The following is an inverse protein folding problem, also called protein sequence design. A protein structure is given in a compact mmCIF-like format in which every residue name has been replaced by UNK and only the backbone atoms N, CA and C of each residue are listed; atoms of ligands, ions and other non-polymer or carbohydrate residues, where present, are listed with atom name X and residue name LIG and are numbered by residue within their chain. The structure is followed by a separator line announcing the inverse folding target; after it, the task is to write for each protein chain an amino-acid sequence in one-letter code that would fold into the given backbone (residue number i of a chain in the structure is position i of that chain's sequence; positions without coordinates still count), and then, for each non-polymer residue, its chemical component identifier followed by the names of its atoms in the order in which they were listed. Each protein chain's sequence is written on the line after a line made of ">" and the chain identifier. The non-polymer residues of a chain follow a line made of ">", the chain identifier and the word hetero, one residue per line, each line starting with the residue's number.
data_IF_582433539701
#
_entry.id   IF_582433539701
#
_cell.length_a   1.000
_cell.length_b   1.000
_cell.length_c   1.000
_cell.angle_alpha   90.00
_cell.angle_beta   90.00
_cell.angle_gamma   90.00
#
_symmetry.space_group_name_H-M   'P 1'
#
loop_
_entity.id
_entity.type
_entity.pdbx_description
1 polymer ?
#
# COMPACT_ATOMS: atom_id res chain seq x y z
N UNK A 1 8.73 2.32 0.95
CA UNK A 1 7.93 1.77 0.12
C UNK A 1 7.06 3.00 -0.16
N UNK A 2 6.53 3.76 -1.50
CA UNK A 2 6.39 4.68 -2.03
C UNK A 2 4.37 4.47 -1.89
N UNK A 3 4.14 5.88 -1.77
CA UNK A 3 2.60 6.19 -2.14
C UNK A 3 1.80 5.16 -3.99
N UNK A 4 3.15 5.24 -4.59
CA UNK A 4 2.68 4.11 -6.11
C UNK A 4 2.53 2.96 -5.70
N UNK A 5 3.62 2.82 -5.15
CA UNK A 5 3.43 1.55 -4.54
C UNK A 5 2.40 0.58 -3.93
N UNK A 6 1.78 1.53 -3.08
CA UNK A 6 0.06 1.13 -2.74
C UNK A 6 -0.59 0.71 -3.53
N UNK A 7 -0.67 1.20 -4.83
CA UNK A 7 -1.68 0.86 -5.76
C UNK A 7 -0.99 -0.14 -6.77
N UNK A 8 0.43 -0.75 -6.68
CA UNK A 8 0.57 -1.95 -7.29
C UNK A 8 0.39 -3.14 -6.56
N UNK A 9 -0.57 -3.59 -5.68
CA UNK A 9 -0.73 -4.65 -5.04
C UNK A 9 0.50 -6.15 -5.36
N UNK A 10 0.48 -6.59 -3.89
CA UNK A 10 -0.69 -7.17 -2.90
C UNK A 10 -0.70 -6.74 -1.35
N UNK A 11 -1.36 -6.93 -1.07
CA UNK A 11 -2.16 -6.65 0.57
C UNK A 11 -1.32 -7.23 1.59
N UNK A 12 -0.45 -7.61 1.58
CA UNK A 12 0.76 -7.95 3.11
C UNK A 12 0.91 -6.82 3.35
N UNK A 13 0.27 -5.75 3.91
CA UNK A 13 0.54 -4.88 4.69
C UNK A 13 -0.52 -4.45 6.25
N UNK A 14 0.00 -4.23 7.00
CA UNK A 14 -0.60 -3.67 8.12
C UNK A 14 -0.91 -1.87 8.16
N UNK A 15 -2.06 -2.02 9.12
CA UNK A 15 -2.60 -0.21 8.54
C UNK A 15 -1.76 0.54 8.77
N UNK A 16 -1.25 0.63 9.84
CA UNK A 16 0.14 1.84 10.01
C UNK A 16 1.18 1.93 8.59
N UNK A 17 1.82 0.74 8.12
CA UNK A 17 2.53 0.94 6.88
C UNK A 17 1.88 1.53 5.99
N UNK A 18 0.59 1.16 5.52
CA UNK A 18 -0.34 1.85 4.70
C UNK A 18 -0.42 3.20 4.92
N UNK A 19 -0.98 3.57 6.02
CA UNK A 19 -1.02 5.71 6.48
C UNK A 19 0.30 6.17 6.38
N UNK A 20 1.23 5.59 7.07
CA UNK A 20 2.68 6.05 6.75
C UNK A 20 2.70 6.82 5.00
N UNK A 21 2.64 5.98 4.36
CA UNK A 21 3.02 6.43 3.17
C UNK A 21 2.03 7.40 2.28
N UNK A 22 1.05 7.66 3.02
CA UNK A 22 0.28 8.45 2.30
C UNK A 22 0.30 10.21 2.79
N UNK A 23 -0.29 11.24 2.62
CA UNK A 23 0.14 12.57 2.59
C UNK A 23 -1.32 12.48 3.83
N UNK A 24 0.08 13.62 5.21
CA UNK A 24 -0.63 13.60 6.42
C UNK A 24 -0.80 12.55 7.31
N UNK A 25 -0.33 11.42 7.07
CA UNK A 25 -0.43 9.91 7.75
C UNK A 25 -1.53 9.53 7.18
N UNK A 26 -2.26 9.93 6.30
CA UNK A 26 -3.41 9.41 5.71
C UNK A 26 -4.57 10.07 5.99
N UNK A 27 -4.53 11.16 7.21
CA UNK A 27 -5.55 11.43 7.62
C UNK A 27 -6.56 12.50 6.07
N UNK A 28 -7.84 11.78 6.22
CA UNK A 28 -9.13 12.20 5.02
C UNK A 28 -9.08 10.98 4.38
N UNK A 29 -7.81 10.16 4.10
CA UNK A 29 -8.48 8.60 2.95
C UNK A 29 -8.84 7.76 3.58
N UNK A 30 -9.26 7.20 2.55
CA UNK A 30 -10.34 5.59 2.84
C UNK A 30 -9.16 4.75 2.45
N UNK A 31 -9.66 3.92 3.47
CA UNK A 31 -8.20 2.93 4.15
C UNK A 31 -9.43 1.30 4.35
N UNK A 32 -9.28 0.12 3.35
CA UNK A 32 -9.95 -1.26 3.34
C UNK A 32 -9.45 -2.43 3.80
N UNK A 33 -10.22 -3.34 3.81
CA UNK A 33 -9.35 -4.73 3.76
C UNK A 33 -9.48 -5.37 2.85
N UNK A 34 -8.38 -6.50 2.49
CA UNK A 34 -8.76 -7.10 1.41
C UNK A 34 -10.01 -8.20 1.21
N UNK A 35 -9.95 -8.65 2.50
CA UNK A 35 -11.61 -9.41 2.63
C UNK A 35 -12.75 -9.21 2.83
N UNK A 36 -12.65 -7.25 2.66
CA UNK A 36 -13.90 -6.73 2.22
C UNK A 36 -14.81 -6.52 1.35
N UNK A 37 -13.77 -6.89 -0.09
CA UNK A 37 -14.22 -6.66 -1.62
C UNK A 37 -15.58 -7.24 -1.86
N UNK A 38 -15.93 -8.30 -1.30
CA UNK A 38 -17.15 -8.89 -1.27
C UNK A 38 -18.37 -8.03 -0.80
N UNK A 39 -17.90 -7.36 0.15
CA UNK A 39 -19.24 -6.66 1.05
C UNK A 39 -19.30 -4.88 0.72
N UNK A 40 -19.08 -4.90 -1.10
CA UNK A 40 -19.32 -3.83 -1.47
C UNK A 40 -18.20 -2.33 -0.87
N UNK A 41 -19.17 -1.14 -0.65
CA UNK A 41 -18.49 0.14 0.02
C UNK A 41 -17.93 -0.11 1.10
N UNK A 42 -17.24 -0.81 1.58
CA UNK A 42 -16.65 -1.01 3.31
C UNK A 42 -15.70 -0.36 3.40
N UNK A 43 -15.28 0.59 4.22
CA UNK A 43 -14.04 1.26 4.50
C UNK A 43 -14.01 2.02 5.66
N UNK A 44 -12.69 1.98 6.02
CA UNK A 44 -12.87 3.31 7.36
C UNK A 44 -11.93 4.72 6.66
N UNK A 45 -12.67 6.07 7.15
CA UNK A 45 -12.39 7.14 6.70
C UNK A 45 -11.35 7.73 8.05
N UNK A 46 -9.94 7.46 7.92
CA UNK A 46 -8.97 7.81 8.82
C UNK A 46 -9.25 9.20 9.21
N UNK A 47 -9.38 9.19 10.50
CA UNK A 47 -10.05 10.83 10.93
C UNK A 47 -8.26 11.38 12.18
N UNK A 48 -7.69 10.28 12.36
CA UNK A 48 -6.13 10.90 13.10
C UNK A 48 -5.27 9.40 13.14
N UNK A 49 -4.16 9.95 13.35
CA UNK A 49 -2.79 9.24 13.50
C UNK A 49 -2.19 9.48 14.76
N UNK A 50 -1.93 8.55 15.76
CA UNK A 50 -0.99 9.06 17.00
C UNK A 50 0.33 7.77 16.95
N UNK A 51 1.17 8.28 16.39
CA UNK A 51 2.49 7.33 15.94
C UNK A 51 2.90 7.19 17.48
N UNK A 52 3.18 6.07 17.59
CA UNK A 52 3.99 5.64 19.54
C UNK A 52 5.49 5.84 19.36
N UNK A 53 5.67 4.94 17.76
CA UNK A 53 7.07 5.47 17.58
C UNK A 53 7.67 6.11 16.42
N UNK A 54 8.80 6.55 16.51
CA UNK A 54 9.34 8.07 15.43
C UNK A 54 9.47 7.36 13.85
N UNK A 55 9.60 6.02 14.19
CA UNK A 55 9.68 6.00 12.92
C UNK A 55 8.36 4.88 11.97
N UNK A 56 7.44 5.59 13.26
CA UNK A 56 6.21 5.35 12.80
C UNK A 56 5.53 3.76 12.20
N UNK A 57 6.35 2.77 12.92
CA UNK A 57 6.27 1.11 13.14
C UNK A 57 5.00 0.73 13.65
N UNK A 58 4.43 1.62 14.84
CA UNK A 58 3.70 1.65 16.16
C UNK A 58 2.80 2.78 16.34
N UNK A 59 1.25 2.40 16.63
CA UNK A 59 0.56 3.42 16.63
C UNK A 59 -0.72 3.36 17.27
N UNK A 60 -1.43 4.34 17.10
CA UNK A 60 -3.00 4.21 16.76
C UNK A 60 -3.67 4.85 15.87
N UNK A 61 -4.38 4.10 15.35
CA UNK A 61 -5.23 5.30 14.18
C UNK A 61 -6.68 5.49 14.57
N UNK A 62 -7.49 6.41 14.41
CA UNK A 62 -8.40 6.18 14.78
C UNK A 62 -9.63 6.41 13.12
N UNK A 63 -10.78 6.15 12.97
CA UNK A 63 -11.74 6.77 12.56
C UNK A 63 -12.67 6.22 12.16
N UNK A 64 -13.96 6.84 11.31
CA UNK A 64 -15.08 6.14 10.85
C UNK A 64 -15.57 5.31 10.17
N UNK A 65 -15.98 4.20 10.58
CA UNK A 65 -16.70 3.13 9.85
C UNK A 65 -17.64 3.29 8.79
N UNK A 66 -17.57 2.62 7.88
CA UNK A 66 -18.55 3.15 6.28
C UNK A 66 -18.79 1.65 6.19
N UNK A 67 -19.49 0.90 6.97
CA UNK A 67 -19.67 -0.51 6.38
C UNK A 67 -21.36 -1.04 5.32
N UNK A 68 -20.83 -1.37 3.91
CA UNK A 68 -21.81 -1.58 3.26
C UNK A 68 -22.64 -0.40 2.62
N UNK A 69 -21.51 0.82 2.91
CA UNK A 69 -22.80 2.07 2.32
C UNK A 69 -23.06 2.61 3.45
N UNK A 70 -23.38 2.24 4.86
CA UNK A 70 -23.89 3.10 6.09
C UNK A 70 -22.53 3.23 6.53
N UNK A 71 -22.53 4.88 6.83
CA UNK A 71 -21.23 5.37 8.15
C UNK A 71 -21.87 5.12 9.31
N UNK A 72 -21.09 5.26 10.35
CA UNK A 72 -20.80 5.44 11.50
C UNK A 72 -21.21 6.87 11.50
N UNK A 73 -21.48 7.50 13.09
CA UNK A 73 -20.97 8.94 12.97
C UNK A 73 -20.27 9.00 14.54
N UNK A 74 -19.90 7.98 14.62
CA UNK A 74 -18.45 8.16 15.70
C UNK A 74 -16.90 7.76 15.35
N UNK A 75 -16.28 8.51 15.77
CA UNK A 75 -14.67 8.72 15.28
C UNK A 75 -14.22 7.38 16.40
N UNK A 76 -13.21 6.04 15.99
CA UNK A 76 -12.99 5.33 17.47
C UNK A 76 -11.86 4.59 16.76
N UNK A 77 -11.31 3.93 17.46
CA UNK A 77 -10.14 3.32 17.22
C UNK A 77 -10.24 2.39 16.06
N UNK A 78 -9.60 2.25 15.08
CA UNK A 78 -9.55 1.50 13.74
C UNK A 78 -9.18 -0.28 14.31
N UNK A 79 -10.02 -1.05 14.81
CA UNK A 79 -9.81 -2.45 14.70
C UNK A 79 -9.00 -3.47 14.55
N UNK A 80 -8.36 -4.53 14.60
CA UNK A 80 -7.33 -5.06 13.57
C UNK A 80 -6.33 -4.42 12.81
N UNK A 81 -5.77 -3.59 13.23
CA UNK A 81 -5.20 -2.41 12.71
C UNK A 81 -3.69 -3.38 12.35
N UNK A 82 -3.06 -4.20 13.18
CA UNK A 82 -2.03 -5.50 13.09
C UNK A 82 -1.92 -6.60 11.93
N UNK A 83 -3.09 -6.55 11.49
CA UNK A 83 -3.44 -7.37 10.37
C UNK A 83 -3.05 -7.21 9.07
N UNK A 84 -2.13 -7.98 8.52
CA UNK A 84 -1.74 -7.43 6.83
C UNK A 84 -2.07 -7.35 5.82
N UNK A 85 -3.60 -6.93 5.86
CA UNK A 85 -4.72 -7.03 4.93
C UNK A 85 -5.41 -5.70 4.58
N UNK A 86 -4.10 -4.79 4.90
CA UNK A 86 -5.10 -3.31 5.02
C UNK A 86 -4.55 -3.01 3.09
N UNK A 87 -5.11 -2.05 2.82
CA UNK A 87 -5.23 -1.05 1.09
C UNK A 87 -5.48 -0.13 1.46
N UNK A 88 -4.94 0.91 0.66
CA UNK A 88 -5.67 2.31 0.35
C UNK A 88 -6.64 2.10 -0.41
N UNK A 89 -7.59 2.76 -0.23
CA UNK A 89 -8.58 3.07 -1.25
C UNK A 89 -8.72 4.33 -1.53
N UNK A 90 -8.15 4.87 -2.90
CA UNK A 90 -8.26 6.09 -3.58
C UNK A 90 -9.45 6.66 -3.66
N UNK A 91 -9.66 7.59 -3.73
CA UNK A 91 -10.83 8.84 -4.55
C UNK A 91 -10.71 8.79 -6.09
N UNK A 92 -11.73 8.80 -6.72
CA UNK A 92 -11.52 8.90 -7.97
C UNK A 92 -10.74 9.60 -8.88
N UNK A 93 -10.31 10.87 -8.13
CA UNK A 93 -9.59 11.96 -8.18
C UNK A 93 -8.17 11.39 -7.96
N UNK A 94 -8.01 10.84 -7.19
CA UNK A 94 -6.50 10.47 -6.83
C UNK A 94 -5.74 9.52 -7.64
N UNK A 95 -7.37 7.87 -7.78
CA UNK A 95 -6.94 7.32 -8.66
C UNK A 95 -6.55 8.14 -10.32
N UNK A 96 -6.96 8.86 -10.59
CA UNK A 96 -6.81 9.33 -12.25
C UNK A 96 -5.31 9.92 -11.69
N UNK A 97 -5.40 10.44 -10.84
CA UNK A 97 -3.65 11.09 -10.36
C UNK A 97 -2.31 10.29 -10.69
N UNK A 98 -2.81 8.96 -9.88
CA UNK A 98 -1.96 8.33 -9.68
C UNK A 98 -1.69 6.94 -10.32
N UNK A 99 -2.56 6.29 -10.97
CA UNK A 99 -2.54 5.56 -11.58
C UNK A 99 -1.55 5.34 -12.75
N UNK A 100 -1.78 6.38 -13.80
CA UNK A 100 -0.49 6.31 -14.78
C UNK A 100 0.75 6.47 -14.09
N UNK A 101 1.40 7.30 -12.89
CA UNK A 101 2.67 7.50 -12.18
C UNK A 101 2.85 5.77 -11.68
N UNK A 102 1.86 5.28 -11.36
CA UNK A 102 1.94 4.13 -10.69
C UNK A 102 2.33 2.73 -11.91
N UNK A 103 1.72 2.55 -13.11
CA UNK A 103 1.95 1.94 -14.14
C UNK A 103 3.39 2.25 -14.96
N UNK A 104 3.80 3.73 -15.08
CA UNK A 104 5.21 3.85 -15.22
C UNK A 104 6.09 2.86 -14.32
N UNK A 105 5.97 3.56 -13.18
CA UNK A 105 7.18 3.01 -12.02
C UNK A 105 6.96 1.16 -12.02
N UNK A 106 6.05 0.47 -12.41
CA UNK A 106 5.80 -0.39 -12.48
C UNK A 106 6.72 -1.54 -13.61
N UNK A 107 6.80 -0.17 -14.52
CA UNK A 107 7.53 -0.60 -15.98
C UNK A 107 8.63 -0.62 -16.08
N UNK A 108 9.37 0.59 -15.25
CA UNK A 108 10.63 1.00 -14.92
C UNK A 108 11.22 -0.62 -14.13
N UNK A 109 10.56 -0.48 -12.98
CA UNK A 109 10.80 -1.67 -12.14
C UNK A 109 10.71 -3.24 -12.98
N UNK A 110 9.93 -3.18 -13.54
CA UNK A 110 10.46 -4.53 -14.89
C UNK A 110 11.59 -4.61 -15.69
N UNK A 111 11.59 -3.32 -16.22
CA UNK A 111 13.06 -3.26 -17.07
C UNK A 111 13.95 -3.73 -16.76
N UNK A 112 14.71 -2.93 -15.13
CA UNK A 112 15.29 -3.01 -14.42
C UNK A 112 15.48 -4.40 -14.18
N UNK A 113 14.60 -5.06 -13.33
CA UNK A 113 15.03 -6.96 -13.57
C UNK A 113 15.21 -7.23 -14.82
N UNK A 114 14.52 -7.17 -16.05
CA UNK A 114 15.05 -7.87 -16.63
C UNK A 114 16.54 -7.75 -16.98
N UNK A 115 16.88 -6.34 -16.92
CA UNK A 115 18.64 -5.97 -17.11
C UNK A 115 19.18 -6.92 -16.44
N UNK A 116 18.69 -7.07 -15.03
CA UNK A 116 19.80 -7.55 -13.90
C UNK A 116 19.93 -8.96 -14.15
N UNK A 117 18.71 -9.35 -14.64
CA UNK A 117 18.70 -11.05 -14.85
C UNK A 117 19.70 -11.60 -16.50
N UNK A 118 19.39 -10.40 -16.94
CA UNK A 118 20.38 -10.72 -18.07
C UNK A 118 21.74 -10.52 -18.41
N UNK A 119 21.68 -9.23 -17.15
CA UNK A 119 23.73 -9.67 -16.63
C UNK A 119 23.99 -10.44 -15.73
N UNK A 120 23.83 -11.05 -14.93
CA UNK A 120 23.89 -12.11 -14.27
C UNK A 120 23.89 -13.61 -15.48
N UNK A 121 22.93 -13.64 -16.50
CA UNK A 121 23.18 -14.31 -17.31
C UNK A 121 24.37 -14.81 -18.00
N UNK A 122 24.50 -13.46 -18.57
CA UNK A 122 26.15 -13.00 -18.83
C UNK A 122 27.43 -13.76 -18.41
N UNK A 123 27.30 -13.22 -16.55
CA UNK A 123 28.56 -13.62 -16.46
C UNK A 123 28.77 -15.00 -15.89
N UNK A 124 27.45 -15.55 -15.51
CA UNK A 124 27.54 -17.23 -15.49
C UNK A 124 27.83 -18.01 -16.79
N UNK A 125 27.61 -17.19 -18.30
CA UNK A 125 28.18 -17.89 -19.37
C UNK A 125 29.51 -17.55 -19.33
N UNK A 126 30.28 -16.57 -19.20
CA UNK A 126 31.70 -16.31 -19.15
C UNK A 126 32.63 -17.00 -18.13
N UNK A 127 31.80 -17.47 -16.87
CA UNK A 127 32.53 -18.29 -15.79
C UNK A 127 32.37 -19.45 -16.33
N UNK A 128 31.94 -20.31 -17.06
CA UNK A 128 32.22 -21.52 -17.85
C UNK A 128 32.85 -21.80 -18.72
N UNK A 129 33.37 -20.55 -19.37
CA UNK A 129 34.60 -20.91 -20.06
C UNK A 129 35.70 -20.68 -20.17
N UNK A 130 35.73 -20.19 -18.21
CA UNK A 130 37.16 -20.12 -18.30
C UNK A 130 37.77 -20.84 -17.33
N UNK A 131 36.97 -22.09 -17.33
CA UNK A 131 37.22 -23.51 -16.30
C UNK A 131 37.67 -24.34 -17.26
N UNK A 132 38.14 -24.78 -18.12
CA UNK A 132 38.31 -25.88 -18.84
C UNK A 132 39.51 -25.90 -19.94
#
# INVERSE_FOLDING_TARGET
>A
MSLLQLLLKPANRNLLEVVSHLPKLGVGSKVTRKSWEQYGNSYWEVKAVKPRAEDGSAGKVYGVLTWRGVSEDRTRLINGRAKRLWRWMPSQEQQQQYAPLARELQRQQNLQRLAVQKAEATAAAAGKDAGS
#
